data_IF_776160436381
#
_entry.id   IF_776160436381
#
_cell.length_a   1.000
_cell.length_b   1.000
_cell.length_c   1.000
_cell.angle_alpha   90.00
_cell.angle_beta   90.00
_cell.angle_gamma   90.00
#
_symmetry.space_group_name_H-M   'P 1'
#
loop_
_entity.id
_entity.type
_entity.pdbx_description
1 polymer ?
#
# COMPACT_ATOMS: atom_id res chain seq x y z
N UNK A 1 31.64 98.67 12.41
CA UNK A 1 31.82 97.39 12.30
C UNK A 1 31.99 96.29 13.27
N UNK A 2 32.48 96.67 14.81
CA UNK A 2 31.89 95.70 15.81
C UNK A 2 30.66 95.54 15.78
N UNK A 3 29.64 96.35 16.53
CA UNK A 3 27.84 96.13 15.76
C UNK A 3 27.53 94.95 15.00
N UNK A 4 28.23 95.84 13.62
CA UNK A 4 27.72 94.13 12.60
C UNK A 4 28.32 93.05 12.87
N UNK A 5 29.66 93.16 13.14
CA UNK A 5 29.90 91.73 13.69
C UNK A 5 28.97 91.02 14.64
N UNK A 6 29.08 91.77 15.98
CA UNK A 6 28.08 91.17 16.91
C UNK A 6 26.67 90.42 16.18
N UNK A 7 25.81 91.37 15.56
CA UNK A 7 24.35 91.29 15.19
C UNK A 7 24.80 89.90 14.02
N UNK A 8 26.13 89.53 13.02
CA UNK A 8 26.23 88.69 12.52
C UNK A 8 26.08 87.16 13.22
N UNK A 9 26.82 87.24 14.75
CA UNK A 9 26.77 85.76 15.20
C UNK A 9 26.05 85.68 16.23
N UNK A 10 25.05 86.90 16.59
CA UNK A 10 24.02 86.68 17.32
C UNK A 10 23.12 85.51 16.16
N UNK A 11 23.09 86.31 14.84
CA UNK A 11 22.05 85.54 14.00
C UNK A 11 22.63 83.99 13.21
N UNK A 12 23.54 83.81 13.78
CA UNK A 12 24.81 82.35 13.11
C UNK A 12 24.03 81.71 14.33
N UNK A 13 23.79 82.14 15.50
CA UNK A 13 23.48 81.26 17.03
C UNK A 13 22.04 80.89 16.41
N UNK A 14 21.49 82.00 16.37
CA UNK A 14 19.69 81.89 15.95
C UNK A 14 19.49 80.90 15.34
N UNK A 15 20.15 80.82 13.55
CA UNK A 15 20.42 80.05 12.76
C UNK A 15 20.22 78.53 13.30
N UNK A 16 21.82 78.46 13.82
CA UNK A 16 22.25 77.22 14.66
C UNK A 16 21.10 76.52 15.87
N UNK A 17 20.29 77.16 16.87
CA UNK A 17 19.58 76.74 17.77
C UNK A 17 17.90 76.50 16.97
N UNK A 18 17.65 77.24 15.80
CA UNK A 18 16.63 76.65 15.02
C UNK A 18 16.83 75.24 14.17
N UNK A 19 17.98 75.04 14.01
CA UNK A 19 18.49 73.55 12.75
C UNK A 19 18.51 72.76 13.79
N UNK A 20 19.24 72.94 15.31
CA UNK A 20 18.98 72.21 16.59
C UNK A 20 17.55 72.12 17.04
N UNK A 21 16.95 72.88 16.91
CA UNK A 21 15.51 72.38 17.52
C UNK A 21 14.69 71.94 16.66
N UNK A 22 14.71 72.26 15.31
CA UNK A 22 14.36 71.25 14.01
C UNK A 22 14.34 70.05 14.39
N UNK A 23 15.49 69.72 14.33
CA UNK A 23 16.34 68.34 14.43
C UNK A 23 15.68 67.54 15.56
N UNK A 24 16.04 68.06 16.73
CA UNK A 24 14.98 67.57 18.19
C UNK A 24 13.80 67.27 18.01
N UNK A 25 12.87 67.78 17.35
CA UNK A 25 11.35 68.02 17.02
C UNK A 25 11.40 66.68 16.00
N UNK A 26 11.95 66.70 14.84
CA UNK A 26 12.14 65.74 13.91
C UNK A 26 12.09 63.90 14.51
N UNK A 27 13.50 64.26 15.78
CA UNK A 27 13.63 62.92 16.22
C UNK A 27 12.14 62.66 17.33
N UNK A 28 12.42 63.71 17.79
CA UNK A 28 11.19 62.87 18.95
C UNK A 28 9.82 62.76 18.10
N UNK A 29 9.39 63.40 16.77
CA UNK A 29 8.36 62.65 16.28
C UNK A 29 8.50 61.66 15.97
N UNK A 30 9.76 61.08 15.62
CA UNK A 30 10.34 59.60 15.37
C UNK A 30 10.26 58.88 16.16
N UNK A 31 10.57 59.24 17.50
CA UNK A 31 10.36 58.66 18.93
C UNK A 31 9.01 58.47 18.98
N UNK A 32 7.84 59.01 19.08
CA UNK A 32 6.98 59.21 19.26
C UNK A 32 6.19 57.87 18.28
N UNK A 33 6.40 58.10 17.46
CA UNK A 33 5.90 56.85 15.93
C UNK A 33 6.65 55.55 16.01
N UNK A 34 7.62 55.07 17.02
CA UNK A 34 8.24 54.44 17.35
C UNK A 34 7.69 53.65 18.53
N UNK A 35 7.51 54.03 19.26
CA UNK A 35 6.75 54.49 20.98
C UNK A 35 4.88 53.90 20.23
N UNK A 36 4.13 54.74 19.41
CA UNK A 36 3.26 54.29 19.20
C UNK A 36 3.20 53.19 18.61
N UNK A 37 4.29 52.48 17.62
CA UNK A 37 4.13 51.13 16.70
C UNK A 37 4.71 49.90 17.90
N UNK A 38 5.21 49.88 19.10
CA UNK A 38 5.69 49.26 19.73
C UNK A 38 4.21 49.21 20.51
N UNK A 39 3.77 49.89 21.00
CA UNK A 39 2.59 49.77 21.80
C UNK A 39 1.53 48.83 21.66
N UNK A 40 1.24 49.43 20.06
CA UNK A 40 0.07 48.85 19.42
C UNK A 40 0.43 47.27 19.23
N UNK A 41 2.07 46.98 18.71
CA UNK A 41 2.52 45.65 18.99
C UNK A 41 2.22 44.30 20.12
N UNK A 42 2.43 45.49 21.37
CA UNK A 42 2.29 44.86 22.57
C UNK A 42 0.27 44.51 23.13
N UNK A 43 -0.16 45.43 22.82
CA UNK A 43 -1.33 45.14 23.00
C UNK A 43 -1.99 43.71 22.09
N UNK A 44 -1.63 44.02 21.01
CA UNK A 44 -1.82 42.85 20.18
C UNK A 44 -1.34 41.24 20.71
N UNK A 45 -0.31 41.52 21.24
CA UNK A 45 0.43 40.25 22.06
C UNK A 45 -0.54 40.18 23.36
N UNK A 46 -0.78 41.00 24.43
CA UNK A 46 -1.36 41.14 25.33
C UNK A 46 -2.81 40.46 25.13
N UNK A 47 -3.43 41.10 24.05
CA UNK A 47 -4.51 40.27 23.07
C UNK A 47 -4.80 38.84 23.18
N UNK A 48 -3.67 38.04 22.39
CA UNK A 48 -3.24 36.73 21.85
C UNK A 48 -2.91 35.95 22.87
N UNK A 49 -2.19 36.47 23.97
CA UNK A 49 -2.16 35.65 25.23
C UNK A 49 -3.50 35.58 26.52
N UNK A 50 -4.50 36.97 26.24
CA UNK A 50 -5.82 36.52 27.31
C UNK A 50 -6.34 35.20 26.18
N UNK A 51 -6.24 35.96 25.16
CA UNK A 51 -7.15 34.70 24.32
C UNK A 51 -6.79 33.62 24.00
N UNK A 52 -5.28 32.95 24.58
CA UNK A 52 -5.39 31.56 24.52
C UNK A 52 -4.66 31.17 26.33
N UNK A 53 -5.43 31.65 27.06
CA UNK A 53 -5.41 31.90 28.78
C UNK A 53 -6.40 30.75 28.41
N UNK A 54 -7.30 30.57 28.48
CA UNK A 54 -8.28 28.91 28.42
C UNK A 54 -7.38 27.56 28.29
N UNK A 55 -6.64 27.78 26.95
CA UNK A 55 -6.25 26.28 26.75
C UNK A 55 -4.99 26.55 27.74
N UNK A 56 -4.27 27.19 28.49
CA UNK A 56 -3.25 27.35 29.51
C UNK A 56 -3.37 26.44 30.90
N UNK A 57 -5.39 27.22 31.06
CA UNK A 57 -5.86 26.39 32.20
C UNK A 57 -6.29 25.12 32.21
N UNK A 58 -7.00 24.88 30.95
CA UNK A 58 -7.24 23.20 30.54
C UNK A 58 -6.00 22.66 30.57
N UNK A 59 -4.92 22.76 30.49
CA UNK A 59 -3.88 22.06 30.06
C UNK A 59 -3.27 21.65 31.38
N UNK A 60 -3.31 22.58 32.36
CA UNK A 60 -3.28 23.06 34.06
C UNK A 60 -4.00 21.59 34.31
N UNK A 61 -5.01 22.00 34.58
CA UNK A 61 -6.33 21.08 35.27
C UNK A 61 -5.95 19.42 34.30
N UNK A 62 -5.59 19.57 33.13
CA UNK A 62 -4.98 17.81 32.50
C UNK A 62 -4.06 17.59 33.17
N UNK A 63 -3.12 18.35 33.56
CA UNK A 63 -1.97 18.07 34.75
C UNK A 63 -1.98 17.42 36.16
N UNK A 64 -3.11 17.91 36.56
CA UNK A 64 -3.64 18.02 38.15
C UNK A 64 -4.81 16.53 37.99
N UNK A 65 -5.37 16.19 37.13
CA UNK A 65 -5.54 15.09 36.87
C UNK A 65 -5.08 14.10 36.37
N UNK A 66 -3.87 13.90 35.80
CA UNK A 66 -3.31 12.84 35.39
C UNK A 66 -1.82 12.55 35.97
N UNK A 67 -1.56 11.36 35.00
CA UNK A 67 0.33 11.32 35.95
C UNK A 67 1.31 12.45 35.27
N UNK A 68 0.64 13.24 34.58
CA UNK A 68 1.77 13.91 34.01
C UNK A 68 2.29 15.16 34.99
N UNK A 69 3.51 15.50 34.72
CA UNK A 69 4.05 16.50 35.92
C UNK A 69 4.20 17.89 35.55
N UNK A 70 3.99 17.84 33.63
CA UNK A 70 4.21 19.18 33.05
C UNK A 70 3.27 18.76 32.11
N UNK A 71 2.83 20.45 31.60
CA UNK A 71 1.65 20.27 30.22
C UNK A 71 3.27 20.03 29.12
N UNK A 72 4.36 20.02 29.05
CA UNK A 72 4.76 19.48 28.03
C UNK A 72 5.21 18.28 27.41
N UNK A 73 4.94 17.39 28.80
CA UNK A 73 4.77 15.55 28.80
C UNK A 73 3.24 15.53 28.19
N UNK A 74 2.30 16.32 28.50
CA UNK A 74 0.76 16.10 27.76
C UNK A 74 0.94 16.21 26.32
N UNK A 75 1.58 17.49 26.00
CA UNK A 75 1.64 17.95 24.26
C UNK A 75 2.27 16.45 23.98
N UNK A 76 3.93 16.48 24.26
CA UNK A 76 4.72 15.13 24.03
C UNK A 76 3.74 13.70 23.63
N UNK A 77 3.19 13.31 24.71
CA UNK A 77 2.44 12.34 24.57
C UNK A 77 1.25 12.47 23.59
N UNK A 78 0.72 13.75 23.26
CA UNK A 78 -0.48 13.74 22.36
C UNK A 78 0.20 13.68 21.09
N UNK A 79 1.14 14.18 20.75
CA UNK A 79 2.04 14.09 19.45
C UNK A 79 2.73 13.19 19.27
N UNK A 80 3.46 11.97 19.83
CA UNK A 80 3.50 10.81 19.97
C UNK A 80 2.08 10.15 19.64
N UNK A 81 0.90 10.12 19.89
CA UNK A 81 0.11 9.21 20.00
C UNK A 81 -0.77 9.47 18.16
N UNK A 82 -0.95 10.45 17.91
CA UNK A 82 -1.31 11.11 17.18
C UNK A 82 -0.17 10.36 15.64
N UNK A 83 1.18 10.50 15.70
CA UNK A 83 2.17 9.95 14.99
C UNK A 83 1.59 8.33 14.72
N UNK A 84 1.63 7.43 15.73
CA UNK A 84 1.55 6.50 16.14
C UNK A 84 -0.08 5.98 15.37
N UNK A 85 -0.91 6.68 15.54
CA UNK A 85 -2.37 6.34 14.73
C UNK A 85 -2.43 6.48 13.48
N UNK A 86 -1.41 7.68 12.74
CA UNK A 86 -1.60 7.89 11.70
C UNK A 86 -0.73 6.64 11.05
N UNK A 87 0.43 6.11 11.75
CA UNK A 87 1.20 4.94 11.48
C UNK A 87 0.61 3.83 11.61
N UNK A 88 -0.36 3.59 12.55
CA UNK A 88 -1.23 2.27 12.41
C UNK A 88 -2.26 2.59 11.40
N UNK A 89 -2.77 3.54 11.03
CA UNK A 89 -3.48 3.94 10.12
C UNK A 89 -3.09 3.21 8.53
N UNK A 90 -2.12 3.76 8.49
CA UNK A 90 -1.23 3.64 6.87
C UNK A 90 -1.12 2.04 6.85
N UNK A 91 -0.73 1.24 8.24
CA UNK A 91 -0.11 0.11 8.54
C UNK A 91 -0.92 -1.15 7.93
N UNK A 92 -2.19 -0.48 8.52
CA UNK A 92 -3.11 -1.44 8.24
C UNK A 92 -3.79 -1.45 7.21
N UNK A 93 -3.76 -0.37 6.57
CA UNK A 93 -4.68 0.48 5.08
C UNK A 93 -3.41 -1.46 4.48
N UNK A 94 -2.13 -0.81 4.14
CA UNK A 94 -0.81 -1.98 3.54
C UNK A 94 -1.71 -3.06 3.86
N UNK A 95 -1.75 -3.54 4.89
CA UNK A 95 -2.07 -5.08 4.99
C UNK A 95 -3.39 -5.38 4.54
N UNK A 96 -4.01 -4.69 4.83
CA UNK A 96 -5.55 -4.53 3.61
C UNK A 96 -5.29 -5.27 2.53
N UNK A 97 -4.69 -4.26 1.68
CA UNK A 97 -4.36 -4.13 0.39
C UNK A 97 -3.58 -5.76 -0.39
N UNK A 98 -2.69 -5.55 0.70
CA UNK A 98 -1.63 -6.70 0.66
C UNK A 98 -2.60 -8.21 1.11
N UNK A 99 -3.62 -8.72 1.78
CA UNK A 99 -4.48 -9.23 2.09
C UNK A 99 -4.96 -9.76 0.88
N UNK A 100 -5.69 -8.60 -0.12
CA UNK A 100 -6.37 -8.67 -0.89
C UNK A 100 -5.91 -8.61 -2.35
N UNK A 101 -4.44 -8.20 -2.69
CA UNK A 101 -3.95 -8.63 -3.79
C UNK A 101 -3.46 -10.32 -3.51
N UNK A 102 -3.34 -10.89 -2.40
CA UNK A 102 -3.06 -12.50 -2.33
C UNK A 102 -4.61 -12.88 -2.46
N UNK A 103 -5.62 -12.68 -1.99
CA UNK A 103 -6.80 -13.15 -2.31
C UNK A 103 -7.25 -13.49 -4.11
N UNK A 104 -7.09 -12.50 -4.41
CA UNK A 104 -6.84 -12.03 -5.83
C UNK A 104 -6.10 -13.30 -7.07
N UNK A 105 -4.85 -13.29 -6.37
CA UNK A 105 -3.40 -13.89 -7.14
C UNK A 105 -4.59 -16.02 -6.12
N UNK A 106 -4.82 -16.39 -5.59
CA UNK A 106 -4.91 -17.44 -4.97
C UNK A 106 -6.46 -17.75 -5.91
N UNK A 107 -7.50 -16.73 -6.12
CA UNK A 107 -8.37 -16.93 -6.32
C UNK A 107 -8.21 -17.37 -8.35
N UNK A 108 -7.00 -16.95 -9.15
CA UNK A 108 -6.30 -16.68 -10.04
C UNK A 108 -5.64 -17.72 -10.27
N UNK A 109 -4.82 -18.91 -9.47
CA UNK A 109 -4.56 -19.89 -9.14
C UNK A 109 -5.20 -21.13 -9.20
N UNK A 110 -6.50 -20.93 -8.16
CA UNK A 110 -7.63 -22.05 -8.17
C UNK A 110 -8.27 -22.18 -9.44
N UNK A 111 -8.68 -20.99 -9.94
CA UNK A 111 -9.00 -21.23 -11.60
C UNK A 111 -8.08 -21.66 -12.96
N UNK A 112 -6.93 -21.47 -12.29
CA UNK A 112 -6.15 -21.85 -13.67
C UNK A 112 -5.90 -23.73 -13.04
N UNK A 113 -5.97 -23.83 -11.97
CA UNK A 113 -5.96 -25.31 -11.37
C UNK A 113 -6.78 -26.46 -11.68
N UNK A 114 -8.28 -25.72 -11.84
CA UNK A 114 -9.22 -25.97 -12.00
C UNK A 114 -9.58 -26.41 -13.71
N UNK A 115 -8.89 -25.41 -14.51
CA UNK A 115 -9.05 -26.00 -15.89
C UNK A 115 -8.09 -26.43 -16.81
N UNK A 116 -6.86 -26.94 -15.41
CA UNK A 116 -5.97 -28.18 -16.46
C UNK A 116 -6.57 -29.41 -15.19
N UNK A 117 -7.51 -29.30 -14.35
CA UNK A 117 -7.85 -30.81 -14.00
C UNK A 117 -9.05 -30.98 -14.43
N UNK A 118 -9.61 -30.18 -15.41
CA UNK A 118 -10.37 -30.61 -16.34
C UNK A 118 -9.85 -30.92 -17.39
N UNK A 119 -8.58 -30.11 -17.85
CA UNK A 119 -8.04 -30.76 -19.08
C UNK A 119 -7.72 -32.45 -19.05
N UNK A 120 -7.06 -32.44 -18.02
CA UNK A 120 -6.55 -33.88 -17.76
C UNK A 120 -7.65 -34.88 -17.17
N UNK A 121 -8.98 -34.29 -17.12
CA UNK A 121 -10.30 -35.34 -17.23
C UNK A 121 -10.86 -36.02 -18.51
N UNK A 122 -10.72 -34.51 -19.38
CA UNK A 122 -10.79 -34.64 -21.07
C UNK A 122 -9.62 -35.86 -21.57
N UNK A 123 -8.70 -36.04 -21.35
CA UNK A 123 -7.54 -36.26 -21.56
C UNK A 123 -7.73 -38.24 -20.89
N UNK A 124 -8.03 -38.36 -20.35
CA UNK A 124 -8.33 -39.50 -18.98
C UNK A 124 -9.52 -39.90 -20.32
N UNK A 125 -10.61 -39.54 -20.68
CA UNK A 125 -12.16 -39.72 -21.21
C UNK A 125 -11.09 -40.46 -22.66
N UNK A 126 -10.38 -39.55 -23.49
CA UNK A 126 -10.05 -40.07 -24.63
C UNK A 126 -9.35 -41.71 -24.08
N UNK A 127 -8.11 -41.39 -23.30
CA UNK A 127 -7.48 -42.85 -23.62
C UNK A 127 -8.39 -43.77 -23.12
N UNK A 128 -9.23 -43.90 -22.04
CA UNK A 128 -10.10 -44.79 -21.72
C UNK A 128 -11.01 -45.08 -22.84
N UNK A 129 -11.14 -44.39 -23.89
CA UNK A 129 -11.63 -44.36 -25.28
C UNK A 129 -11.32 -45.60 -26.19
N UNK A 130 -10.14 -44.89 -26.30
CA UNK A 130 -8.91 -45.69 -27.24
C UNK A 130 -8.46 -46.94 -26.22
N UNK A 131 -8.30 -47.12 -25.12
CA UNK A 131 -7.94 -48.52 -24.73
C UNK A 131 -9.32 -49.47 -24.80
N UNK A 132 -10.79 -48.99 -24.44
CA UNK A 132 -11.75 -49.69 -24.49
C UNK A 132 -12.04 -50.84 -26.15
N UNK A 133 -11.45 -49.35 -27.01
CA UNK A 133 -11.49 -49.72 -28.44
C UNK A 133 -10.50 -51.11 -29.19
N UNK A 134 -9.49 -51.07 -28.30
CA UNK A 134 -8.32 -51.81 -28.65
C UNK A 134 -8.38 -53.14 -27.96
N UNK A 135 -9.41 -52.64 -26.40
CA UNK A 135 -9.62 -54.06 -25.97
C UNK A 135 -10.77 -55.07 -26.83
N UNK A 136 -11.56 -54.26 -27.33
CA UNK A 136 -12.60 -54.85 -28.07
C UNK A 136 -12.24 -55.34 -29.36
N UNK A 137 -10.96 -55.12 -29.78
CA UNK A 137 -10.55 -54.88 -31.16
C UNK A 137 -9.20 -56.47 -31.05
N UNK A 138 -8.85 -56.88 -29.87
CA UNK A 138 -8.17 -57.49 -29.87
C UNK A 138 -8.96 -58.83 -29.23
N UNK A 139 -10.03 -58.63 -28.92
CA UNK A 139 -11.04 -59.50 -28.86
C UNK A 139 -12.02 -60.17 -30.02
N UNK A 140 -11.96 -59.24 -31.24
CA UNK A 140 -12.43 -59.89 -32.18
C UNK A 140 -11.53 -60.53 -32.88
N UNK A 141 -9.98 -60.34 -33.16
CA UNK A 141 -8.81 -61.05 -33.18
C UNK A 141 -8.82 -62.02 -32.82
N UNK A 142 -8.95 -62.39 -31.08
CA UNK A 142 -8.37 -63.75 -30.88
C UNK A 142 -9.64 -64.37 -30.56
N UNK A 143 -11.12 -64.49 -30.75
CA UNK A 143 -11.88 -65.00 -31.59
C UNK A 143 -11.78 -65.60 -32.79
N UNK A 144 -11.62 -64.89 -33.98
CA UNK A 144 -10.89 -64.86 -35.19
C UNK A 144 -9.78 -65.84 -35.49
N UNK A 145 -8.71 -65.78 -34.70
CA UNK A 145 -8.01 -66.64 -34.04
C UNK A 145 -8.20 -68.28 -34.25
N UNK A 146 -9.24 -68.21 -32.75
CA UNK A 146 -9.64 -69.69 -32.44
C UNK A 146 -10.37 -70.33 -33.44
N UNK A 147 -10.90 -69.32 -34.31
CA UNK A 147 -12.11 -70.16 -35.32
C UNK A 147 -10.72 -70.73 -36.70
N UNK A 148 -9.77 -70.25 -37.19
CA UNK A 148 -8.78 -70.39 -37.79
C UNK A 148 -8.31 -71.82 -37.29
N UNK A 149 -8.20 -71.83 -35.72
CA UNK A 149 -7.20 -72.84 -34.90
C UNK A 149 -8.21 -74.05 -35.16
N UNK A 150 -9.70 -73.71 -34.75
CA UNK A 150 -10.51 -75.02 -35.06
C UNK A 150 -10.77 -75.81 -36.04
N UNK A 151 -10.74 -74.86 -37.50
CA UNK A 151 -10.69 -75.03 -38.69
C UNK A 151 -9.56 -75.70 -39.21
N UNK A 152 -8.89 -75.83 -39.06
CA UNK A 152 -7.30 -76.15 -39.24
C UNK A 152 -6.85 -77.56 -37.92
N UNK A 153 -6.99 -77.73 -37.08
CA UNK A 153 -7.58 -78.82 -35.99
C UNK A 153 -8.53 -79.93 -36.50
N UNK A 154 -9.70 -79.57 -37.11
CA UNK A 154 -10.72 -80.56 -37.94
C UNK A 154 -9.93 -80.91 -39.28
N UNK A 155 -9.43 -80.32 -40.23
CA UNK A 155 -9.22 -80.55 -41.10
C UNK A 155 -7.69 -81.30 -41.48
N UNK A 156 -6.58 -80.93 -40.02
CA UNK A 156 -5.83 -82.05 -39.86
C UNK A 156 -6.15 -83.42 -39.34
N UNK A 157 -7.39 -83.30 -38.62
CA UNK A 157 -7.89 -84.39 -37.82
C UNK A 157 -8.50 -85.50 -39.23
N UNK A 158 -9.25 -84.60 -40.50
CA UNK A 158 -9.76 -85.18 -41.29
C UNK A 158 -8.48 -86.54 -42.22
N UNK A 159 -7.41 -85.29 -42.38
CA UNK A 159 -6.25 -86.14 -43.04
C UNK A 159 -6.18 -86.77 -42.27
N UNK A 160 -5.60 -87.21 -41.46
CA UNK A 160 -5.12 -88.00 -40.62
C UNK A 160 -6.08 -89.71 -40.41
N UNK A 161 -7.09 -89.57 -40.44
CA UNK A 161 -8.18 -90.48 -40.92
C UNK A 161 -7.72 -91.19 -42.47
N UNK A 162 -7.86 -90.20 -42.61
CA UNK A 162 -7.70 -90.40 -44.59
C UNK A 162 -6.07 -91.37 -44.70
N UNK A 163 -5.24 -91.45 -44.00
CA UNK A 163 -3.57 -91.23 -44.20
C UNK A 163 -4.00 -92.85 -43.43
N UNK A 164 -4.85 -92.96 -42.00
CA UNK A 164 -4.89 -94.42 -41.59
C UNK A 164 -5.83 -95.41 -42.31
N UNK A 165 -6.51 -95.10 -42.79
CA UNK A 165 -7.45 -95.93 -43.32
C UNK A 165 -7.02 -96.34 -44.80
N UNK A 166 -6.29 -95.78 -45.54
CA UNK A 166 -5.44 -95.88 -46.65
C UNK A 166 -4.17 -96.69 -46.30
N UNK A 167 -3.59 -96.43 -44.88
CA UNK A 167 -2.61 -97.17 -44.54
C UNK A 167 -3.55 -99.05 -44.29
N UNK A 168 -4.18 -98.95 -43.42
CA UNK A 168 -5.33 -100.05 -43.56
C UNK A 168 -6.02 -100.65 -44.36
N UNK A 169 -6.05 -99.99 -45.67
CA UNK A 169 -6.49 -100.87 -46.91
C UNK A 169 -5.31 -101.26 -47.99
N UNK A 170 -4.01 -100.83 -47.53
CA UNK A 170 -2.79 -102.05 -47.99
C UNK A 170 -2.20 -102.55 -47.15
N UNK A 171 -2.49 -103.19 -46.04
CA UNK A 171 -2.48 -104.31 -45.42
C UNK A 171 -2.76 -105.63 -45.21
#
# INVERSE_FOLDING_TARGET
>A
QENDKMRMLALKKAIRERENKMQKESELLRAKGKLEALRNKHQKLCNRVQKHSIFSKYLEDVVKISQFEEIREVISRYKTLVRMHKDLLQSQQRHKEMSEQAKVLLDQYMEEKEAEILQYKNELVQLQLRFDQAQSDILSWETRWADIQNTTAKKTQELGTIKLTILNLFQ
#
